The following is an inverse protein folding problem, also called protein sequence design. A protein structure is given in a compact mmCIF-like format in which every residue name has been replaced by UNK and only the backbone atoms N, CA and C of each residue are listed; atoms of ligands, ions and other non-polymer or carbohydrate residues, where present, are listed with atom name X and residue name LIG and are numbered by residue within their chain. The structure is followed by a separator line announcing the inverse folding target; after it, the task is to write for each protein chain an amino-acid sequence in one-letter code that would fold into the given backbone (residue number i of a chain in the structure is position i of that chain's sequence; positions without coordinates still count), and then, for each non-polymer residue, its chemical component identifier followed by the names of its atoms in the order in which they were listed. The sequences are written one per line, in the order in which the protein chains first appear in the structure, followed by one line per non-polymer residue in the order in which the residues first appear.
data_IF_690500832235
#
_entry.id   IF_690500832235
#
_cell.length_a   1.000
_cell.length_b   1.000
_cell.length_c   1.000
_cell.angle_alpha   90.00
_cell.angle_beta   90.00
_cell.angle_gamma   90.00
#
_symmetry.space_group_name_H-M   'P 1'
#
loop_
_entity.id
_entity.type
_entity.pdbx_description
1 polymer ?
#
# COMPACT_ATOMS: atom_id res chain seq x y z
N UNK A 1 4.03 11.13 -0.67
CA UNK A 1 4.57 9.74 -0.93
C UNK A 1 5.41 9.37 -1.48
N UNK A 2 5.49 9.64 -2.92
CA UNK A 2 6.72 9.76 -3.92
C UNK A 2 8.10 10.44 -3.23
N UNK A 3 8.60 11.55 -2.05
CA UNK A 3 9.79 11.87 -1.90
C UNK A 3 9.75 11.07 -0.77
N UNK A 4 9.33 10.51 -0.18
CA UNK A 4 9.14 9.67 0.92
C UNK A 4 10.30 8.16 0.69
N UNK A 5 9.82 7.74 -0.45
CA UNK A 5 10.06 6.51 -1.46
C UNK A 5 11.25 6.84 -1.57
N UNK A 6 11.41 7.56 -2.74
CA UNK A 6 12.62 8.09 -3.16
C UNK A 6 13.53 8.02 -2.25
N UNK A 7 13.24 8.92 -1.18
CA UNK A 7 14.44 9.03 -0.16
C UNK A 7 15.02 7.10 1.16
N UNK A 8 13.95 6.42 0.84
CA UNK A 8 14.48 5.41 0.61
C UNK A 8 15.61 4.84 0.09
N UNK A 9 15.23 5.30 -1.13
CA UNK A 9 16.23 4.90 -2.57
C UNK A 9 17.89 5.39 -2.11
N UNK A 10 18.33 6.73 -2.30
CA UNK A 10 18.56 7.63 -2.22
C UNK A 10 18.55 8.67 -1.12
N UNK A 11 19.62 8.66 -0.41
CA UNK A 11 19.68 9.87 0.53
C UNK A 11 19.01 11.42 -0.05
N UNK A 12 18.44 11.94 0.98
CA UNK A 12 17.99 13.28 0.63
C UNK A 12 18.10 14.52 2.02
N UNK A 13 18.05 15.43 1.69
CA UNK A 13 18.55 16.62 2.42
C UNK A 13 16.95 16.42 3.50
N UNK A 14 17.20 16.26 4.45
CA UNK A 14 15.82 16.82 5.48
C UNK A 14 14.95 15.13 5.49
N UNK A 15 15.04 14.05 5.17
CA UNK A 15 14.84 13.24 4.99
C UNK A 15 15.42 12.18 5.28
N UNK A 16 15.38 11.50 6.20
CA UNK A 16 15.88 10.01 6.81
C UNK A 16 15.32 8.71 6.27
N UNK A 17 15.32 7.49 5.90
CA UNK A 17 14.40 6.59 6.36
C UNK A 17 15.74 5.29 6.75
N UNK A 18 15.06 4.88 8.02
CA UNK A 18 15.71 3.86 8.48
C UNK A 18 15.20 2.31 8.68
N UNK A 19 14.42 2.41 7.82
CA UNK A 19 13.95 1.19 7.56
C UNK A 19 13.22 0.81 6.20
N UNK A 20 13.52 -0.37 5.82
CA UNK A 20 12.99 -0.98 4.30
C UNK A 20 11.16 -0.08 3.75
N UNK A 21 10.74 0.11 3.10
CA UNK A 21 9.77 0.93 2.44
C UNK A 21 9.46 0.28 1.01
N UNK A 22 8.18 -0.09 1.31
CA UNK A 22 7.02 -0.14 0.05
C UNK A 22 6.36 0.89 -0.47
N UNK A 23 5.99 1.28 -1.54
CA UNK A 23 4.62 1.79 -1.91
C UNK A 23 4.04 1.49 -2.72
N UNK A 24 2.52 1.46 -2.44
CA UNK A 24 1.31 1.31 -2.83
C UNK A 24 0.83 1.95 -3.59
N UNK A 25 1.05 2.39 -5.13
CA UNK A 25 0.39 3.73 -5.68
C UNK A 25 -1.13 3.67 -5.80
N UNK A 26 -1.21 5.06 -5.97
CA UNK A 26 -2.79 5.36 -6.01
C UNK A 26 -3.55 4.71 -7.57
N UNK A 27 -2.52 5.71 -8.88
CA UNK A 27 -2.52 5.33 -9.64
C UNK A 27 -2.43 3.99 -10.39
N UNK A 28 -3.05 3.02 -10.13
CA UNK A 28 -2.46 1.21 -10.48
C UNK A 28 -2.24 1.15 -11.64
N UNK A 29 -2.35 1.90 -12.78
CA UNK A 29 -2.44 1.58 -13.67
C UNK A 29 -0.67 2.21 -14.33
N UNK A 30 -0.54 3.40 -14.14
CA UNK A 30 0.36 4.25 -14.56
C UNK A 30 1.55 3.61 -13.99
N UNK A 31 1.50 3.32 -12.36
CA UNK A 31 2.33 3.51 -11.45
C UNK A 31 2.15 2.28 -10.98
N UNK A 32 1.46 1.48 -10.88
CA UNK A 32 1.27 0.12 -9.46
C UNK A 32 1.52 -1.05 -10.53
N UNK A 33 1.43 -1.35 -11.67
CA UNK A 33 1.74 -2.39 -12.26
C UNK A 33 2.41 -2.42 -13.68
N UNK A 34 2.70 -3.74 -13.41
CA UNK A 34 3.52 -4.06 -14.84
C UNK A 34 3.01 -4.61 -15.83
N UNK A 35 2.46 -4.18 -16.76
CA UNK A 35 1.25 -4.97 -17.66
C UNK A 35 1.51 -5.56 -19.01
N UNK A 36 2.72 -6.20 -19.32
CA UNK A 36 3.43 -7.47 -19.90
C UNK A 36 3.52 -8.62 -18.83
N UNK A 37 3.55 -8.31 -17.53
CA UNK A 37 3.73 -9.52 -16.44
C UNK A 37 2.30 -10.39 -16.12
N UNK A 38 2.70 -11.32 -15.97
CA UNK A 38 2.12 -12.02 -14.76
C UNK A 38 1.64 -11.73 -13.31
N UNK A 39 0.43 -12.36 -12.79
CA UNK A 39 -0.15 -11.74 -11.78
C UNK A 39 1.34 -12.09 -10.54
N UNK A 40 1.77 -13.49 -10.62
CA UNK A 40 2.62 -13.98 -9.82
C UNK A 40 3.94 -13.03 -9.82
N UNK A 41 4.23 -12.36 -11.10
CA UNK A 41 5.82 -11.39 -11.92
C UNK A 41 5.20 -10.46 -10.98
N UNK A 42 4.28 -9.99 -11.14
CA UNK A 42 3.73 -8.53 -10.40
C UNK A 42 3.69 -8.67 -8.93
N UNK A 43 3.38 -9.77 -8.47
CA UNK A 43 3.39 -10.08 -6.83
C UNK A 43 5.06 -10.07 -6.19
N UNK A 44 5.68 -10.61 -6.82
CA UNK A 44 7.39 -11.22 -6.62
C UNK A 44 8.31 -9.78 -7.02
N UNK A 45 8.32 -9.17 -7.64
CA UNK A 45 8.75 -8.15 -8.18
C UNK A 45 10.33 -7.46 -6.71
N UNK A 46 8.65 -7.20 -5.86
CA UNK A 46 9.70 -6.24 -4.55
C UNK A 46 10.60 -7.65 -3.82
N UNK A 47 10.59 -9.26 -4.18
CA UNK A 47 11.05 -9.75 -2.64
C UNK A 47 12.17 -10.78 -4.22
N UNK A 48 12.66 -10.35 -4.97
CA UNK A 48 13.47 -10.84 -5.93
C UNK A 48 14.58 -11.38 -5.43
N UNK A 49 14.95 -10.86 -4.11
CA UNK A 49 16.16 -11.17 -3.63
C UNK A 49 15.56 -12.96 -2.88
N UNK A 50 14.54 -12.91 -2.01
CA UNK A 50 14.38 -14.05 -1.49
C UNK A 50 13.61 -15.16 -2.56
N UNK A 51 13.64 -14.65 -3.60
CA UNK A 51 13.53 -15.72 -5.14
C UNK A 51 14.24 -16.26 -6.00
N UNK A 52 15.24 -15.25 -5.64
CA UNK A 52 16.69 -16.20 -5.96
C UNK A 52 17.44 -17.89 -5.92
N UNK A 53 17.82 -18.09 -6.78
CA UNK A 53 18.31 -19.66 -6.25
C UNK A 53 19.72 -19.33 -7.68
N UNK A 54 20.64 -19.37 -6.98
CA UNK A 54 21.86 -18.63 -7.34
C UNK A 54 21.72 -17.65 -8.45
N UNK A 55 22.09 -17.03 -9.72
CA UNK A 55 22.11 -15.77 -10.61
C UNK A 55 20.19 -15.90 -10.95
N UNK A 56 19.45 -17.13 -11.13
CA UNK A 56 18.12 -16.86 -11.51
C UNK A 56 16.96 -16.83 -10.42
N UNK A 57 15.88 -16.27 -10.92
CA UNK A 57 14.70 -16.41 -10.23
C UNK A 57 14.48 -17.90 -10.13
N UNK A 58 13.90 -18.53 -8.30
CA UNK A 58 12.84 -19.96 -8.97
C UNK A 58 11.90 -19.64 -8.82
N UNK A 59 11.52 -20.38 -10.35
CA UNK A 59 9.83 -20.22 -10.77
C UNK A 59 8.78 -20.77 -9.50
N UNK A 60 9.39 -22.02 -8.75
CA UNK A 60 8.74 -22.70 -7.78
C UNK A 60 8.90 -21.50 -6.32
N UNK A 61 9.53 -20.86 -5.86
CA UNK A 61 9.68 -20.05 -4.79
C UNK A 61 8.70 -18.74 -5.11
N UNK A 62 8.46 -18.37 -6.58
CA UNK A 62 7.52 -17.45 -7.18
C UNK A 62 6.45 -17.68 -6.90
N UNK A 63 6.20 -18.97 -7.38
CA UNK A 63 4.74 -19.87 -6.75
C UNK A 63 4.06 -19.77 -5.93
N UNK A 64 5.45 -20.30 -4.97
CA UNK A 64 5.07 -19.97 -3.59
C UNK A 64 4.87 -18.77 -3.14
N UNK A 65 5.35 -17.98 -3.76
CA UNK A 65 4.93 -16.59 -3.08
C UNK A 65 3.51 -16.11 -3.63
N UNK A 66 3.28 -16.35 -4.54
CA UNK A 66 2.20 -15.60 -5.11
C UNK A 66 0.95 -16.59 -4.42
N UNK A 67 1.12 -17.93 -4.51
CA UNK A 67 -0.03 -18.41 -3.84
C UNK A 67 -0.24 -18.49 -2.52
N UNK A 68 0.92 -18.19 -1.40
CA UNK A 68 0.39 -17.72 -0.27
C UNK A 68 -0.01 -16.31 -0.20
N UNK A 69 -0.10 -15.40 -0.93
CA UNK A 69 -0.40 -14.42 -1.44
C UNK A 69 -2.01 -13.89 -1.86
N UNK A 70 -2.09 -15.16 -2.94
CA UNK A 70 -3.45 -15.34 -3.34
C UNK A 70 -4.19 -15.30 -2.25
N UNK A 71 -4.09 -16.88 -1.62
CA UNK A 71 -5.09 -16.95 -0.18
C UNK A 71 -5.08 -16.52 0.63
N UNK A 72 -4.02 -15.36 0.91
CA UNK A 72 -4.03 -14.43 2.64
C UNK A 72 -4.96 -13.47 2.05
N UNK A 73 -4.63 -12.89 0.77
CA UNK A 73 -5.71 -11.74 0.40
C UNK A 73 -6.86 -11.75 -0.68
N UNK A 74 -6.93 -13.05 -0.86
CA UNK A 74 -7.97 -13.54 -1.56
C UNK A 74 -8.00 -12.93 -2.78
N UNK A 75 -7.02 -13.21 -3.91
CA UNK A 75 -7.13 -12.50 -5.04
C UNK A 75 -7.96 -13.64 -5.85
N UNK A 76 -8.75 -13.16 -6.27
CA UNK A 76 -9.62 -14.27 -7.59
C UNK A 76 -9.18 -14.48 -8.68
N UNK A 77 -8.50 -15.57 -8.86
CA UNK A 77 -8.06 -15.78 -10.68
C UNK A 77 -7.94 -17.66 -11.10
N UNK A 78 -8.19 -17.90 -11.77
CA UNK A 78 -8.26 -19.05 -12.29
C UNK A 78 -6.24 -19.61 -12.27
N UNK A 79 -5.73 -18.67 -12.51
CA UNK A 79 -4.50 -18.64 -12.58
C UNK A 79 -3.60 -17.57 -12.32
N UNK A 80 -2.13 -17.63 -11.32
CA UNK A 80 -1.67 -16.82 -11.15
C UNK A 80 -0.82 -16.40 -12.27
N UNK A 81 -0.40 -17.05 -13.21
CA UNK A 81 0.53 -16.84 -14.57
C UNK A 81 -0.24 -16.01 -15.42
N UNK A 82 -1.75 -15.88 -15.31
CA UNK A 82 -2.73 -15.12 -16.21
C UNK A 82 -2.24 -13.34 -16.34
N UNK A 83 -1.89 -13.08 -17.44
CA UNK A 83 -1.71 -11.65 -17.06
C UNK A 83 -2.78 -10.67 -16.08
N UNK A 84 -1.36 -9.82 -15.37
CA UNK A 84 -2.54 -9.31 -14.44
C UNK A 84 -3.84 -8.34 -14.70
N UNK A 85 -4.06 -7.89 -16.15
CA UNK A 85 -5.19 -7.44 -16.74
C UNK A 85 -5.93 -8.22 -16.71
N UNK A 86 -6.12 -9.58 -16.69
CA UNK A 86 -7.08 -10.66 -16.13
C UNK A 86 -7.82 -10.50 -15.04
N UNK A 87 -7.24 -9.65 -14.16
CA UNK A 87 -7.70 -8.96 -12.83
C UNK A 87 -9.08 -8.10 -13.34
N UNK A 88 -10.08 -8.12 -12.03
CA UNK A 88 -10.81 -7.13 -12.14
C UNK A 88 -10.21 -5.83 -10.87
N UNK A 89 -10.22 -4.10 -11.17
CA UNK A 89 -9.58 -3.91 -10.17
C UNK A 89 -9.62 -3.75 -8.82
N UNK A 90 -10.63 -4.54 -8.29
CA UNK A 90 -10.11 -4.70 -6.84
C UNK A 90 -9.56 -5.93 -6.80
N UNK A 91 -9.51 -6.82 -7.34
CA UNK A 91 -7.88 -7.80 -7.90
C UNK A 91 -6.76 -7.15 -7.70
N UNK A 92 -6.84 -6.22 -8.72
CA UNK A 92 -5.11 -5.85 -9.34
C UNK A 92 -4.40 -5.03 -7.70
N UNK A 93 -5.41 -4.32 -7.12
CA UNK A 93 -5.39 -3.63 -5.99
C UNK A 93 -4.53 -4.72 -5.23
N UNK A 94 -5.48 -5.79 -5.06
CA UNK A 94 -4.99 -7.22 -3.83
C UNK A 94 -3.56 -7.35 -4.18
N UNK A 95 -3.32 -7.83 -5.60
CA UNK A 95 -1.97 -8.18 -5.94
C UNK A 95 -0.75 -6.77 -5.79
N UNK A 96 -1.24 -5.70 -5.64
CA UNK A 96 0.00 -4.24 -5.24
C UNK A 96 0.10 -4.70 -3.75
N UNK A 97 -0.83 -4.62 -2.95
CA UNK A 97 -0.97 -5.17 -1.65
C UNK A 97 -0.12 -6.29 -1.27
N UNK A 98 -0.37 -7.49 -2.17
CA UNK A 98 0.44 -8.54 -1.88
C UNK A 98 2.16 -8.32 -2.47
N UNK A 99 2.21 -7.41 -2.99
CA UNK A 99 3.84 -6.86 -3.93
C UNK A 99 4.12 -6.34 -2.30
N UNK A 100 3.66 -5.28 -1.89
CA UNK A 100 4.21 -4.29 -0.43
C UNK A 100 3.92 -5.66 0.31
N UNK A 101 3.37 -6.06 0.74
CA UNK A 101 3.43 -6.74 1.83
C UNK A 101 4.58 -8.09 1.75
N UNK A 102 4.78 -8.65 0.95
CA UNK A 102 5.50 -9.78 0.32
C UNK A 102 6.79 -9.64 0.50
N UNK A 103 7.05 -8.39 0.68
CA UNK A 103 8.61 -7.62 0.50
C UNK A 103 8.62 -7.53 2.07
N UNK A 104 10.24 -7.35 1.95
CA UNK A 104 10.55 -7.10 3.85
C UNK A 104 10.62 -6.06 4.14
N UNK A 105 9.72 -4.97 3.61
CA UNK A 105 9.81 -3.69 4.14
C UNK A 105 9.09 -3.65 5.50
N UNK A 106 9.50 -3.25 6.32
CA UNK A 106 8.44 -2.48 7.79
C UNK A 106 7.69 -0.83 7.20
N UNK A 107 7.84 -0.37 6.70
CA UNK A 107 7.12 1.06 6.33
C UNK A 107 6.31 1.04 4.99
N UNK A 108 5.14 0.64 4.92
CA UNK A 108 4.10 1.08 3.56
C UNK A 108 3.24 2.40 3.83
N UNK A 109 4.04 2.65 2.21
CA UNK A 109 3.60 3.85 1.74
C UNK A 109 2.54 3.68 1.06
N UNK A 110 1.46 4.27 1.16
CA UNK A 110 -0.06 3.87 0.27
C UNK A 110 -0.66 5.56 0.08
N UNK A 111 -0.36 5.62 -1.51
CA UNK A 111 -1.22 6.79 -1.83
C UNK A 111 -2.47 7.01 -2.45
N UNK A 112 -3.71 7.66 -1.90
CA UNK A 112 -4.63 6.98 -2.25
C UNK A 112 -5.16 5.52 -2.50
N UNK A 113 -5.09 4.80 -1.78
CA UNK A 113 -4.42 2.73 -2.32
C UNK A 113 -5.85 2.74 -2.71
N UNK A 114 -7.67 3.05 -1.93
CA UNK A 114 -8.46 2.59 -2.21
C UNK A 114 -9.32 3.12 -3.31
N UNK A 115 -9.06 4.03 -4.11
CA UNK A 115 -9.05 4.99 -5.22
C UNK A 115 -10.36 4.01 -6.32
N UNK A 116 -11.51 4.24 -6.31
CA UNK A 116 -12.09 3.47 -7.55
C UNK A 116 -12.41 1.89 -6.94
N UNK A 117 -12.16 1.65 -5.68
CA UNK A 117 -12.06 -0.09 -5.39
C UNK A 117 -13.35 -0.24 -5.02
N UNK A 118 -14.62 -1.18 -4.79
CA UNK A 118 -15.24 -1.62 -4.21
C UNK A 118 -15.53 -1.88 -2.46
N UNK A 119 -16.41 -1.55 -2.12
CA UNK A 119 -16.48 -1.68 -0.73
C UNK A 119 -16.25 -3.01 -0.01
N UNK A 120 -16.34 -3.95 -0.65
CA UNK A 120 -16.05 -4.88 -0.51
C UNK A 120 -14.66 -5.18 -0.30
N UNK A 121 -14.14 -5.04 -1.23
CA UNK A 121 -12.37 -5.08 -1.75
C UNK A 121 -11.54 -4.48 -0.49
N UNK A 122 -12.12 -3.18 -0.41
CA UNK A 122 -11.74 -1.93 0.91
C UNK A 122 -12.07 -2.68 2.35
N UNK A 123 -13.05 -3.03 2.48
CA UNK A 123 -13.14 -3.93 4.36
C UNK A 123 -12.28 -5.10 3.96
N UNK A 124 -11.70 -5.74 3.15
CA UNK A 124 -10.82 -6.70 3.12
C UNK A 124 -9.47 -6.70 3.14
N UNK A 125 -8.80 -5.25 2.36
CA UNK A 125 -7.23 -4.59 2.59
C UNK A 125 -7.30 -4.27 3.98
N UNK A 126 -8.86 -3.25 4.51
CA UNK A 126 -8.32 -2.83 6.01
C UNK A 126 -8.15 -3.73 6.87
N UNK A 127 -9.00 -5.10 6.71
CA UNK A 127 -8.76 -5.92 7.49
C UNK A 127 -6.90 -6.73 7.82
N UNK A 128 -6.53 -6.44 6.55
CA UNK A 128 -5.14 -6.90 6.28
C UNK A 128 -4.51 -5.94 6.51
N UNK A 129 -4.41 -4.73 6.34
CA UNK A 129 -3.94 -3.68 7.09
C UNK A 129 -3.84 -3.48 8.53
N UNK A 130 -4.85 -3.62 8.85
CA UNK A 130 -4.81 -3.63 10.16
C UNK A 130 -4.41 -5.22 11.16
N UNK A 131 -4.22 -6.20 10.36
CA UNK A 131 -3.88 -7.43 10.77
C UNK A 131 -2.05 -6.84 10.52
N UNK A 132 -1.26 -7.00 9.66
CA UNK A 132 0.15 -6.18 9.82
C UNK A 132 0.31 -5.11 10.25
N UNK A 133 -0.34 -4.33 10.71
CA UNK A 133 0.24 -3.34 11.28
C UNK A 133 0.49 -4.02 13.04
N UNK A 134 -0.85 -5.09 13.78
CA UNK A 134 -0.29 -5.49 14.38
C UNK A 134 0.83 -6.55 14.79
N UNK A 135 1.40 -7.02 13.33
CA UNK A 135 2.48 -7.55 13.48
C UNK A 135 3.79 -6.79 13.23
N UNK A 136 3.55 -5.38 13.49
CA UNK A 136 4.96 -4.56 13.45
C UNK A 136 5.33 -3.75 12.29
N UNK A 137 4.32 -3.49 11.10
CA UNK A 137 4.17 -2.95 10.38
C UNK A 137 3.45 -1.51 10.53
N UNK A 138 4.39 -0.64 9.76
CA UNK A 138 3.72 1.16 9.84
C UNK A 138 3.41 1.19 8.69
N UNK A 139 1.98 2.06 8.66
CA UNK A 139 1.72 2.71 7.41
C UNK A 139 1.19 3.64 7.33
N UNK A 140 1.94 4.59 5.93
CA UNK A 140 1.40 5.70 6.12
C UNK A 140 0.45 6.51 5.04
N UNK A 141 -0.61 6.49 5.36
CA UNK A 141 -1.62 6.41 4.54
C UNK A 141 -2.34 7.83 3.90
N UNK A 142 -2.21 7.92 2.90
CA UNK A 142 -2.60 9.42 2.54
C UNK A 142 -3.95 9.11 1.87
N UNK A 143 -4.97 10.20 1.98
CA UNK A 143 -6.16 9.13 1.80
C UNK A 143 -6.86 10.80 1.66
N UNK A 144 -8.19 10.61 0.79
CA UNK A 144 -8.84 11.90 0.63
C UNK A 144 -10.67 11.63 0.99
N UNK A 145 -10.47 10.32 1.36
CA UNK A 145 -12.02 9.93 2.18
C UNK A 145 -11.50 9.53 3.50
N UNK A 146 -12.85 10.66 3.83
CA UNK A 146 -12.95 10.68 5.67
C UNK A 146 -13.26 9.01 6.24
N UNK A 147 -14.02 8.20 5.52
CA UNK A 147 -14.81 7.26 6.24
C UNK A 147 -13.03 6.12 6.34
N UNK A 148 -12.16 6.37 5.43
CA UNK A 148 -10.92 5.73 5.79
C UNK A 148 -9.91 6.06 6.77
N UNK A 149 -10.03 7.03 7.58
CA UNK A 149 -9.81 7.55 8.48
C UNK A 149 -9.90 6.70 9.94
N UNK A 150 -11.10 5.97 9.96
CA UNK A 150 -11.13 5.47 11.05
C UNK A 150 -10.38 3.53 11.38
N UNK A 151 -9.81 3.79 10.32
CA UNK A 151 -8.47 2.76 10.32
C UNK A 151 -7.13 3.32 10.37
N UNK A 152 -6.85 4.66 11.16
CA UNK A 152 -5.74 5.08 10.99
C UNK A 152 -5.70 5.59 12.72
N UNK A 153 -4.48 5.40 13.64
CA UNK A 153 -4.25 5.49 14.87
C UNK A 153 -3.80 6.97 15.23
N UNK A 154 -3.22 7.74 14.40
CA UNK A 154 -2.61 9.19 14.22
C UNK A 154 -2.96 9.72 12.76
N UNK A 155 -3.55 10.55 12.80
CA UNK A 155 -4.11 11.71 11.04
C UNK A 155 -3.18 13.06 11.14
N UNK A 156 -3.04 13.15 10.36
CA UNK A 156 -2.32 14.82 9.93
C UNK A 156 -2.91 15.11 8.81
N UNK A 157 -3.37 16.51 9.29
CA UNK A 157 -4.40 17.19 8.45
C UNK A 157 -3.29 18.22 7.42
N UNK A 158 -3.85 18.33 6.12
CA UNK A 158 -2.38 19.04 5.44
C UNK A 158 -3.77 20.00 4.69
N UNK A 159 -2.86 21.04 4.51
CA UNK A 159 -3.57 22.33 4.29
C UNK A 159 -2.78 22.99 3.07
N UNK A 160 -2.75 23.78 1.72
CA UNK A 160 -1.67 24.57 1.38
C UNK A 160 -0.29 24.12 1.67
N UNK A 161 0.27 22.78 1.60
CA UNK A 161 1.64 22.05 2.06
C UNK A 161 1.83 21.95 3.23
N UNK A 162 1.42 22.43 4.66
CA UNK A 162 1.19 22.57 5.58
C UNK A 162 0.65 21.09 6.43
N UNK A 163 0.85 20.47 7.31
CA UNK A 163 0.32 20.03 8.38
C UNK A 163 -0.58 21.11 9.39
N UNK A 164 -1.37 21.06 9.26
CA UNK A 164 -2.53 22.13 9.99
C UNK A 164 -3.19 21.51 11.22
N UNK A 165 -3.48 20.09 11.41
CA UNK A 165 -3.51 19.52 12.92
C UNK A 165 -3.15 18.03 12.77
N UNK A 166 -3.06 18.01 13.55
CA UNK A 166 -2.51 16.72 14.31
C UNK A 166 -3.29 15.96 15.22
N UNK A 167 -3.95 14.56 14.97
CA UNK A 167 -5.03 13.95 15.86
C UNK A 167 -4.83 12.98 16.27
N UNK A 168 -4.53 12.52 17.15
CA UNK A 168 -4.86 11.05 17.94
C UNK A 168 -6.61 10.08 17.49
N UNK A 169 -6.23 9.09 17.28
CA UNK A 169 -7.38 8.21 16.96
C UNK A 169 -8.71 8.79 18.18
N UNK A 170 -9.00 8.87 19.27
CA UNK A 170 -9.30 9.64 20.08
C UNK A 170 -10.29 10.67 20.01
N UNK A 171 -9.35 11.54 19.71
CA UNK A 171 -9.97 12.82 18.86
C UNK A 171 -10.47 12.88 17.38
N UNK A 172 -10.71 11.99 17.11
CA UNK A 172 -10.89 12.22 15.54
C UNK A 172 -12.82 12.05 15.48
N UNK A 173 -13.02 13.27 15.23
CA UNK A 173 -14.37 13.39 15.03
C UNK A 173 -14.54 13.98 13.46
N UNK A 174 -15.75 13.63 12.75
CA UNK A 174 -15.97 14.29 11.21
C UNK A 174 -15.45 15.99 11.88
N UNK A 175 -16.60 16.72 12.60
CA UNK A 175 -15.88 17.96 12.44
C UNK A 175 -14.91 18.28 12.90
N UNK A 176 -14.04 17.91 13.25
CA UNK A 176 -12.42 18.83 13.51
C UNK A 176 -11.91 18.00 12.34
N UNK A 177 -11.74 17.16 11.60
CA UNK A 177 -10.97 17.02 10.24
C UNK A 177 -11.73 18.26 9.01
N UNK A 178 -12.89 19.06 9.57
CA UNK A 178 -13.95 19.46 8.31
C UNK A 178 -13.32 21.18 8.73
N UNK A 179 -13.63 21.54 10.52
CA UNK A 179 -13.08 22.92 10.54
C UNK A 179 -11.33 22.66 10.62
N UNK A 180 -10.74 21.59 10.50
CA UNK A 180 -9.07 22.03 10.11
C UNK A 180 -8.75 22.13 9.01
N UNK A 181 -9.08 21.56 8.36
CA UNK A 181 -9.66 21.43 6.58
C UNK A 181 -9.87 22.94 6.25
N UNK A 182 -11.10 23.42 6.30
CA UNK A 182 -11.45 25.00 5.74
C UNK A 182 -11.35 25.85 6.59
N UNK A 183 -11.26 25.83 8.18
CA UNK A 183 -11.09 26.76 9.10
C UNK A 183 -10.11 27.85 8.32
N UNK A 184 -9.89 29.26 8.75
CA UNK A 184 -8.38 30.05 8.75
C UNK A 184 -7.80 29.88 9.67
N UNK A 185 -6.48 29.02 9.32
CA UNK A 185 -5.67 29.12 10.15
C UNK A 185 -5.60 31.45 11.08
N UNK A 186 -6.04 30.85 12.45
CA UNK A 186 -6.18 32.36 13.34
C UNK A 186 -4.42 32.46 13.29
#
# INVERSE_FOLDING_TARGET
MLAIFAAASRARAGIEVTAPVALVAGDRQSDGIFPQWSIAQNIGIRSLARLRSGLLISPRREAELAGFWREKIGIRTLDMNNNIFSLSGGNQQKALFARALGSDARIVLMDDPMRGVDIGTKLEVYDLVREEARNGRTFLWYTTETEELDNCDHIHVFKNGRIVANLSRDELTEEKIIQSSFGDAA
#
